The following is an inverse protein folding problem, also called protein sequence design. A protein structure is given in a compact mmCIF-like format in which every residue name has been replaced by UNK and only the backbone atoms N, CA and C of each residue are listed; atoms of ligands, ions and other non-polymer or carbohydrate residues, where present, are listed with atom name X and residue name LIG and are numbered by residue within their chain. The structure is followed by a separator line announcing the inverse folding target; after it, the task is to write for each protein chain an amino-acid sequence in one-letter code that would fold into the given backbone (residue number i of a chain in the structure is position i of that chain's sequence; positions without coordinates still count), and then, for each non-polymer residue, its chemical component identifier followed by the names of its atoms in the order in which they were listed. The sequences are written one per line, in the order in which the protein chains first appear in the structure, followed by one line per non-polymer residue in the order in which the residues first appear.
data_IF_110294539469
#
_entry.id   IF_110294539469
#
_cell.length_a   1.000
_cell.length_b   1.000
_cell.length_c   1.000
_cell.angle_alpha   90.00
_cell.angle_beta   90.00
_cell.angle_gamma   90.00
#
_symmetry.space_group_name_H-M   'P 1'
#
loop_
_entity.id
_entity.type
_entity.pdbx_description
1 polymer ?
#
# COMPACT_ATOMS: atom_id res chain seq x y z
N UNK A 1 21.16 -10.99 -23.56
CA UNK A 1 21.12 -10.44 -22.43
C UNK A 1 20.16 -9.92 -21.99
N UNK A 2 20.08 -10.82 -20.83
CA UNK A 2 18.41 -9.77 -19.77
C UNK A 2 19.15 -8.88 -19.00
N UNK A 3 18.61 -7.18 -19.75
CA UNK A 3 18.93 -5.94 -18.99
C UNK A 3 17.87 -6.35 -17.73
N UNK A 4 18.64 -6.36 -16.79
CA UNK A 4 18.35 -6.67 -15.37
C UNK A 4 17.16 -5.46 -15.20
N UNK A 5 16.03 -5.16 -14.93
CA UNK A 5 14.85 -4.65 -14.50
C UNK A 5 15.15 -4.28 -13.13
N UNK A 6 16.00 -3.17 -13.16
CA UNK A 6 16.56 -2.89 -11.89
C UNK A 6 15.71 -1.40 -11.27
N UNK A 7 14.46 -1.74 -10.37
CA UNK A 7 13.43 -0.56 -9.86
C UNK A 7 14.32 -0.38 -8.81
N UNK A 8 14.73 0.58 -8.35
CA UNK A 8 15.24 0.87 -6.77
C UNK A 8 16.66 0.83 -6.56
N UNK A 9 17.70 1.28 -7.65
CA UNK A 9 19.00 2.06 -7.26
C UNK A 9 19.08 3.29 -6.00
N UNK A 10 18.09 3.69 -5.18
CA UNK A 10 18.24 4.25 -4.19
C UNK A 10 18.79 3.83 -2.72
N UNK A 11 19.70 4.25 -2.63
CA UNK A 11 20.66 3.38 -1.52
C UNK A 11 20.19 4.51 -0.53
N UNK A 12 18.62 3.45 -0.03
CA UNK A 12 18.22 4.00 1.26
C UNK A 12 19.52 5.00 2.13
N UNK A 13 19.11 6.17 2.34
CA UNK A 13 20.17 6.85 3.21
C UNK A 13 19.80 6.35 4.91
N UNK A 14 20.56 6.38 5.84
CA UNK A 14 20.41 6.44 7.18
C UNK A 14 19.15 7.62 7.71
N UNK A 15 19.15 8.77 6.98
CA UNK A 15 18.43 9.73 7.63
C UNK A 15 16.82 8.71 6.96
N UNK A 16 16.34 8.35 6.19
CA UNK A 16 15.36 7.70 5.39
C UNK A 16 14.89 7.17 6.58
N UNK A 17 16.11 5.98 7.01
CA UNK A 17 15.44 4.97 7.84
C UNK A 17 15.24 5.54 9.08
N UNK A 18 16.17 6.51 9.62
CA UNK A 18 15.61 6.98 10.98
C UNK A 18 14.28 7.81 10.65
N UNK A 19 14.08 7.88 9.25
CA UNK A 19 12.49 8.86 9.54
C UNK A 19 11.13 7.96 9.49
N UNK A 20 11.57 6.99 8.93
CA UNK A 20 10.90 5.34 8.98
C UNK A 20 10.48 5.01 10.48
N UNK A 21 11.69 4.72 11.26
CA UNK A 21 11.81 4.62 12.97
C UNK A 21 10.79 5.57 13.68
N UNK A 22 10.96 6.74 13.19
CA UNK A 22 10.66 8.20 13.88
C UNK A 22 8.80 7.74 13.49
N UNK A 23 8.55 7.70 12.31
CA UNK A 23 7.17 7.37 12.01
C UNK A 23 6.59 6.02 13.21
N UNK A 24 7.15 5.22 13.51
CA UNK A 24 7.38 4.05 13.94
C UNK A 24 6.80 4.43 15.76
N UNK A 25 7.49 4.77 15.94
CA UNK A 25 7.57 5.50 17.27
C UNK A 25 6.25 6.43 17.99
N UNK A 26 5.90 7.29 16.37
CA UNK A 26 4.07 7.78 17.06
C UNK A 26 3.43 7.05 17.05
N UNK A 27 3.21 5.73 16.89
CA UNK A 27 2.45 4.68 16.55
C UNK A 27 1.75 4.60 14.98
N UNK A 28 2.33 5.17 13.94
CA UNK A 28 1.92 5.24 13.00
C UNK A 28 3.08 4.08 12.20
N UNK A 29 2.10 3.36 11.35
CA UNK A 29 3.16 2.52 10.63
C UNK A 29 3.05 3.06 9.19
N UNK A 30 3.69 2.75 8.06
CA UNK A 30 3.80 2.80 6.52
C UNK A 30 4.09 1.18 6.16
N UNK A 31 2.68 0.71 5.39
CA UNK A 31 2.40 -0.47 5.22
C UNK A 31 2.26 -0.79 3.35
N UNK A 32 3.26 -1.49 3.08
CA UNK A 32 3.18 -2.05 1.54
C UNK A 32 2.10 -3.46 1.29
N UNK A 33 1.38 -3.30 0.91
CA UNK A 33 0.55 -4.23 0.21
C UNK A 33 0.13 -4.77 -1.19
N UNK A 34 0.74 -6.08 -1.61
CA UNK A 34 0.59 -6.24 -2.68
C UNK A 34 -0.62 -7.26 -3.04
N UNK A 35 -1.43 -6.50 -4.02
CA UNK A 35 -3.34 -6.77 -4.33
C UNK A 35 -3.32 -8.36 -4.64
N UNK A 36 -3.80 -9.14 -4.01
CA UNK A 36 -4.25 -10.59 -5.02
C UNK A 36 -4.74 -10.62 -5.62
N UNK A 37 -5.34 -10.88 -7.37
CA UNK A 37 -6.48 -11.18 -8.26
C UNK A 37 -7.24 -12.01 -7.27
N UNK A 38 -7.40 -12.84 -6.38
CA UNK A 38 -8.52 -12.95 -5.52
C UNK A 38 -8.56 -12.46 -4.33
N UNK A 39 -8.52 -11.75 -4.09
CA UNK A 39 -8.72 -10.30 -3.33
C UNK A 39 -10.46 -9.97 -3.53
N UNK A 40 -11.10 -10.02 -2.66
CA UNK A 40 -12.77 -8.68 -3.03
C UNK A 40 -12.27 -7.20 -2.82
N UNK A 41 -11.15 -6.71 -2.54
CA UNK A 41 -10.64 -5.61 -3.20
C UNK A 41 -10.47 -5.10 -4.36
N UNK A 42 -10.12 -6.18 -5.11
CA UNK A 42 -9.56 -5.66 -6.48
C UNK A 42 -10.87 -5.62 -7.36
N UNK A 43 -10.67 -4.47 -8.16
CA UNK A 43 -12.04 -4.40 -8.82
C UNK A 43 -12.91 -3.08 -8.18
N UNK A 44 -12.63 -2.59 -7.19
CA UNK A 44 -13.06 -1.69 -6.14
C UNK A 44 -12.70 -0.55 -6.45
N UNK A 45 -13.28 0.98 -5.93
CA UNK A 45 -13.13 1.90 -6.12
C UNK A 45 -12.14 2.39 -4.58
N UNK A 46 -11.47 3.18 -4.30
CA UNK A 46 -11.02 3.73 -2.78
C UNK A 46 -12.47 3.95 -2.10
N UNK A 47 -13.80 4.79 -2.28
CA UNK A 47 -14.32 4.75 -1.18
C UNK A 47 -15.26 3.64 -0.88
N UNK A 48 -15.39 2.74 -1.54
CA UNK A 48 -15.80 1.12 -1.74
C UNK A 48 -15.23 0.31 -0.45
N UNK A 49 -13.57 0.85 -0.78
CA UNK A 49 -13.18 -0.08 0.88
C UNK A 49 -13.31 -0.06 2.17
N UNK A 50 -13.70 -1.11 2.69
CA UNK A 50 -13.99 -0.87 4.31
C UNK A 50 -12.04 -0.19 5.02
N UNK A 51 -11.53 0.61 4.44
CA UNK A 51 -10.64 0.71 5.28
C UNK A 51 -10.74 1.39 6.75
N UNK A 52 -9.71 1.24 8.00
CA UNK A 52 -9.96 1.70 8.99
C UNK A 52 -10.27 3.40 9.24
N UNK A 53 -11.13 3.65 10.11
CA UNK A 53 -10.74 5.70 9.68
C UNK A 53 -9.17 6.27 9.97
N UNK A 54 -8.65 5.26 10.91
CA UNK A 54 -7.22 5.97 10.58
C UNK A 54 -6.31 5.66 9.81
N UNK A 55 -6.59 5.18 8.33
CA UNK A 55 -5.75 4.76 7.37
C UNK A 55 -6.10 6.14 6.33
N UNK A 56 -4.78 6.05 5.56
CA UNK A 56 -4.61 7.18 4.22
C UNK A 56 -3.58 6.20 3.45
N UNK A 57 -4.51 6.12 2.22
CA UNK A 57 -3.85 5.03 0.89
C UNK A 57 -2.86 6.10 0.17
N UNK A 58 -2.12 6.33 0.71
CA UNK A 58 -0.69 7.23 -0.30
C UNK A 58 -0.64 7.10 -1.54
N UNK A 59 -0.12 5.89 -2.03
CA UNK A 59 0.29 5.39 -3.76
C UNK A 59 -0.36 4.55 -3.97
N UNK A 60 -0.25 4.10 -5.18
CA UNK A 60 -0.08 2.52 -5.31
C UNK A 60 0.61 2.85 -7.02
N UNK A 61 1.41 1.12 -7.07
CA UNK A 61 2.35 1.36 -8.47
C UNK A 61 1.90 0.41 -8.88
N UNK A 62 1.96 0.71 -10.10
CA UNK A 62 0.89 -0.12 -11.55
C UNK A 62 2.12 -0.53 -12.51
N UNK A 63 2.48 -1.57 -12.75
CA UNK A 63 3.05 -1.79 -14.50
C UNK A 63 4.23 -0.14 -14.39
N UNK A 64 4.94 0.17 -13.04
CA UNK A 64 5.95 0.71 -12.90
C UNK A 64 5.88 2.23 -12.50
N UNK A 65 4.89 2.81 -12.67
CA UNK A 65 3.92 3.93 -12.71
C UNK A 65 3.29 4.32 -11.15
N UNK A 66 3.95 5.28 -10.73
CA UNK A 66 2.93 5.76 -9.33
C UNK A 66 2.00 6.37 -9.84
N UNK A 67 0.91 5.57 -9.12
CA UNK A 67 -0.69 6.44 -9.34
C UNK A 67 -0.88 7.04 -7.39
N UNK A 68 -1.79 8.02 -7.64
CA UNK A 68 -1.93 8.77 -5.91
C UNK A 68 -3.63 8.80 -6.17
N UNK A 69 -3.97 8.09 -5.16
CA UNK A 69 -5.71 7.25 -5.36
C UNK A 69 -6.11 8.59 -4.86
N UNK A 70 -7.59 8.49 -5.71
CA UNK A 70 -8.57 9.73 -5.83
C UNK A 70 -9.77 9.17 -5.16
N UNK A 71 -11.34 9.27 -5.48
CA UNK A 71 -12.39 8.99 -5.19
C UNK A 71 -12.57 8.11 -6.27
N UNK A 72 -12.26 8.34 -7.71
CA UNK A 72 -12.88 7.34 -8.48
C UNK A 72 -11.57 6.00 -8.89
N UNK A 73 -10.04 6.02 -8.14
CA UNK A 73 -9.31 5.29 -8.26
C UNK A 73 -9.73 3.84 -8.18
N UNK A 74 -10.08 2.99 -8.95
CA UNK A 74 -9.92 1.80 -8.70
C UNK A 74 -8.72 0.89 -9.02
N UNK A 75 -9.00 -0.07 -7.82
CA UNK A 75 -8.05 -1.05 -7.41
C UNK A 75 -8.13 -2.23 -8.58
N UNK A 76 -6.89 -2.30 -9.07
CA UNK A 76 -6.51 -3.83 -9.85
C UNK A 76 -5.75 -4.75 -9.24
N UNK A 77 -6.03 -6.10 -9.77
CA UNK A 77 -5.28 -6.59 -9.36
C UNK A 77 -3.70 -6.63 -9.86
N UNK A 78 -2.56 -7.06 -8.46
CA UNK A 78 -1.70 -6.67 -8.34
C UNK A 78 -0.87 -5.53 -8.23
N UNK A 79 -1.74 -4.74 -8.17
CA UNK A 79 -1.19 -3.67 -7.48
C UNK A 79 -0.59 -3.40 -6.18
N UNK A 80 0.33 -2.66 -6.32
CA UNK A 80 1.17 -2.44 -5.05
C UNK A 80 0.94 -1.17 -4.04
N UNK A 81 0.35 -1.87 -2.89
CA UNK A 81 -0.27 -0.44 -2.29
C UNK A 81 0.17 -0.23 -1.32
N UNK A 82 0.77 1.06 -0.92
CA UNK A 82 1.28 1.57 0.26
C UNK A 82 0.36 3.06 0.89
N UNK A 83 -0.11 2.56 2.08
CA UNK A 83 -1.11 3.21 2.89
C UNK A 83 -0.19 3.58 4.60
N UNK A 84 -0.31 4.76 5.18
CA UNK A 84 0.06 4.93 6.80
C UNK A 84 -1.28 4.76 7.38
N UNK A 85 -0.82 3.99 8.70
CA UNK A 85 -2.63 3.72 9.29
C UNK A 85 -1.33 3.41 10.94
N UNK A 86 -2.24 3.68 11.40
CA UNK A 86 -2.38 3.36 12.64
C UNK A 86 -1.81 1.77 13.37
N UNK A 87 -0.94 2.00 14.12
CA UNK A 87 -0.19 0.27 14.16
C UNK A 87 -1.50 -0.56 14.51
N UNK A 88 -2.17 -0.32 15.46
CA UNK A 88 -3.33 -1.03 16.26
C UNK A 88 -4.27 -1.35 14.92
N UNK A 89 -4.76 -0.71 13.90
CA UNK A 89 -5.27 -0.56 12.93
C UNK A 89 -4.83 -1.51 11.19
N UNK A 90 -3.15 -1.74 11.31
CA UNK A 90 -2.98 -2.22 10.74
C UNK A 90 -3.80 -3.83 9.96
N UNK A 91 -3.85 -4.48 10.92
CA UNK A 91 -4.64 -5.59 11.13
C UNK A 91 -5.77 -5.59 10.62
N UNK A 92 -6.72 -4.41 10.73
CA UNK A 92 -7.95 -4.67 9.68
C UNK A 92 -7.52 -3.65 8.10
N UNK A 93 -6.79 -3.02 8.02
CA UNK A 93 -5.92 -2.42 6.92
C UNK A 93 -5.81 -3.80 5.94
N UNK A 94 -5.23 -4.99 6.61
CA UNK A 94 -4.64 -5.86 5.84
C UNK A 94 -6.13 -6.93 5.69
N UNK A 95 -6.76 -6.74 6.71
CA UNK A 95 -8.08 -7.83 6.13
C UNK A 95 -8.99 -6.91 5.26
N UNK A 96 -9.09 -5.42 5.25
CA UNK A 96 -10.49 -5.28 4.47
C UNK A 96 -9.01 -4.75 2.58
N UNK A 97 -8.05 -5.76 2.24
CA UNK A 97 -7.36 -5.20 1.39
C UNK A 97 -7.05 -7.23 1.00
N UNK A 98 -6.68 -7.79 1.74
CA UNK A 98 -6.22 -9.47 1.51
C UNK A 98 -7.28 -10.38 1.88
N UNK A 99 -9.04 -9.63 1.89
CA UNK A 99 -10.32 -10.71 2.14
C UNK A 99 -10.11 -11.40 1.16
N UNK A 100 -10.13 -12.87 0.96
CA UNK A 100 -10.61 -13.71 -0.42
C UNK A 100 -12.46 -13.71 -0.60
N UNK A 101 -12.50 -13.23 -1.82
CA UNK A 101 -14.04 -13.81 -2.55
C UNK A 101 -14.36 -15.24 -2.14
N UNK A 102 -15.62 -15.20 -1.96
CA UNK A 102 -16.13 -16.43 -1.36
C UNK A 102 -16.75 -16.94 -2.43
#
# INVERSE_FOLDING_TARGET
MYEVWAPFTDSFTARDLATLQSLSHTGLKLVSIKLSPMSEAAGKHVPELALPRNCVLVLLIRDDAVLYPRGDTQLKPWDQLFAVVDERAEGELRDALTRLAS
#
